data_IF_765288358138
#
_entry.id   IF_765288358138
#
_cell.length_a   1.000
_cell.length_b   1.000
_cell.length_c   1.000
_cell.angle_alpha   90.00
_cell.angle_beta   90.00
_cell.angle_gamma   90.00
#
_symmetry.space_group_name_H-M   'P 1'
#
loop_
_entity.id
_entity.type
_entity.pdbx_description
1 polymer ?
#
# COMPACT_ATOMS: atom_id res chain seq x y z
N UNK A 1 -47.82 32.84 -6.24
CA UNK A 1 -47.23 32.50 -7.12
C UNK A 1 -45.47 31.81 -6.43
N UNK A 2 -45.88 30.69 -5.63
CA UNK A 2 -44.94 30.07 -4.45
C UNK A 2 -43.85 29.12 -6.12
N UNK A 3 -42.86 29.44 -6.58
CA UNK A 3 -42.47 28.81 -7.39
C UNK A 3 -41.33 27.55 -6.85
N UNK A 4 -42.13 26.25 -6.71
CA UNK A 4 -41.79 25.19 -6.26
C UNK A 4 -40.50 25.22 -7.04
N UNK A 5 -38.93 24.65 -6.52
CA UNK A 5 -37.91 24.87 -7.10
C UNK A 5 -38.05 23.50 -7.41
N UNK A 6 -37.92 22.47 -8.35
CA UNK A 6 -37.56 21.09 -8.36
C UNK A 6 -36.19 21.04 -8.27
N UNK A 7 -36.15 20.34 -6.75
CA UNK A 7 -35.01 19.64 -7.13
C UNK A 7 -34.51 18.44 -7.48
N UNK A 8 -33.83 18.79 -8.80
CA UNK A 8 -33.34 17.64 -9.34
C UNK A 8 -32.32 17.22 -8.82
N UNK A 9 -32.71 15.90 -8.18
CA UNK A 9 -31.74 15.15 -7.77
C UNK A 9 -30.55 14.57 -8.37
N UNK A 10 -29.58 14.76 -8.74
CA UNK A 10 -28.38 14.88 -9.28
C UNK A 10 -27.84 13.61 -8.73
N UNK A 11 -27.78 12.31 -9.71
CA UNK A 11 -27.48 11.30 -9.48
C UNK A 11 -25.72 11.35 -9.34
N UNK A 12 -24.95 10.78 -8.74
CA UNK A 12 -23.58 10.70 -8.84
C UNK A 12 -22.93 9.56 -9.26
N UNK A 13 -22.22 9.96 -10.43
CA UNK A 13 -21.68 8.92 -10.78
C UNK A 13 -20.49 7.83 -10.16
N UNK A 14 -21.19 6.99 -9.12
CA UNK A 14 -20.40 6.32 -8.30
C UNK A 14 -19.17 5.31 -8.95
N UNK A 15 -17.91 5.10 -8.57
CA UNK A 15 -16.87 4.49 -8.83
C UNK A 15 -17.70 3.06 -8.77
N UNK A 16 -17.30 2.11 -9.63
CA UNK A 16 -17.67 0.71 -9.43
C UNK A 16 -17.07 -0.09 -8.50
N UNK A 17 -17.36 -0.74 -7.71
CA UNK A 17 -16.62 -1.38 -6.63
C UNK A 17 -16.33 -0.70 -5.39
N UNK A 18 -16.52 0.58 -5.09
CA UNK A 18 -16.61 1.42 -4.05
C UNK A 18 -17.73 1.36 -3.28
N UNK A 19 -17.85 0.65 -1.94
CA UNK A 19 -19.21 1.12 -1.01
C UNK A 19 -19.84 2.32 -0.98
N UNK A 20 -20.67 2.63 -0.53
CA UNK A 20 -21.63 3.44 -0.10
C UNK A 20 -21.90 3.57 1.22
N UNK A 21 -21.29 4.97 2.06
CA UNK A 21 -21.98 5.04 3.70
C UNK A 21 -23.18 5.29 3.59
N UNK A 22 -23.85 4.36 4.38
CA UNK A 22 -25.25 5.20 5.12
C UNK A 22 -25.36 6.44 5.21
N UNK A 23 -26.26 7.29 4.80
CA UNK A 23 -26.55 8.93 5.30
C UNK A 23 -26.65 8.34 7.09
N UNK A 24 -27.26 7.32 8.00
CA UNK A 24 -27.09 7.34 9.18
C UNK A 24 -26.01 7.24 9.52
N UNK A 25 -25.05 7.00 9.44
CA UNK A 25 -23.55 5.85 9.76
C UNK A 25 -22.52 7.18 9.37
N UNK A 26 -22.81 8.33 8.69
CA UNK A 26 -22.05 9.33 8.55
C UNK A 26 -21.30 9.95 9.71
N UNK A 27 -20.38 10.63 9.98
CA UNK A 27 -20.23 11.87 10.98
C UNK A 27 -19.63 12.84 10.55
N UNK A 28 -18.96 14.09 11.66
CA UNK A 28 -18.59 15.15 11.37
C UNK A 28 -17.15 14.87 11.28
N UNK A 29 -16.58 15.27 10.57
CA UNK A 29 -14.94 15.05 10.39
C UNK A 29 -14.17 15.89 11.54
N UNK A 30 -13.41 14.89 12.34
CA UNK A 30 -12.86 15.09 13.90
C UNK A 30 -12.00 16.12 13.60
N UNK A 31 -11.60 16.76 12.57
CA UNK A 31 -9.88 17.71 12.66
C UNK A 31 -10.79 19.20 12.05
N UNK A 32 -9.78 20.21 11.95
CA UNK A 32 -9.95 21.39 11.61
C UNK A 32 -9.80 20.91 10.40
N UNK A 33 -10.97 21.72 9.22
CA UNK A 33 -11.10 21.73 8.07
C UNK A 33 -10.39 23.08 7.40
N UNK A 34 -9.61 23.68 7.84
CA UNK A 34 -8.97 25.08 7.54
C UNK A 34 -9.33 25.82 6.44
N UNK A 35 -9.32 24.80 5.30
CA UNK A 35 -9.71 25.25 4.16
C UNK A 35 -11.14 25.52 3.69
N UNK A 36 -12.09 26.21 2.89
CA UNK A 36 -12.77 26.52 2.60
C UNK A 36 -13.24 25.25 1.42
N UNK A 37 -15.08 25.41 1.31
CA UNK A 37 -15.39 23.87 0.17
C UNK A 37 -14.50 24.19 -1.47
N UNK A 38 -14.07 25.40 -1.78
CA UNK A 38 -13.68 25.65 -2.85
C UNK A 38 -12.00 25.30 -2.81
N UNK A 39 -11.27 25.59 -1.59
CA UNK A 39 -10.20 25.07 -1.71
C UNK A 39 -9.68 23.56 -1.10
N UNK A 40 -10.79 23.13 -0.74
CA UNK A 40 -10.85 21.49 -0.48
C UNK A 40 -10.89 20.84 -1.52
N UNK A 41 -11.96 21.17 -2.63
CA UNK A 41 -12.16 20.92 -3.98
C UNK A 41 -10.65 21.34 -4.96
N UNK A 42 -10.11 22.62 -4.72
CA UNK A 42 -8.99 22.56 -5.65
C UNK A 42 -7.81 21.94 -4.92
N UNK A 43 -7.31 21.75 -3.71
CA UNK A 43 -6.77 20.61 -3.16
C UNK A 43 -6.72 19.04 -3.81
N UNK A 44 -8.38 19.13 -4.13
CA UNK A 44 -8.03 17.19 -4.72
C UNK A 44 -7.39 17.36 -5.96
N UNK A 45 -7.66 18.09 -6.61
CA UNK A 45 -7.02 18.44 -8.07
C UNK A 45 -5.53 18.56 -7.75
N UNK A 46 -5.34 19.47 -6.99
CA UNK A 46 -3.31 19.59 -6.83
C UNK A 46 -2.81 18.55 -6.39
N UNK A 47 -3.37 18.03 -5.54
CA UNK A 47 -2.69 16.89 -4.51
C UNK A 47 -2.64 15.73 -5.49
N UNK A 48 -3.56 15.20 -6.46
CA UNK A 48 -3.67 14.04 -7.60
C UNK A 48 -2.67 14.73 -8.58
N UNK A 49 -2.59 15.55 -8.99
CA UNK A 49 -2.11 16.05 -10.32
C UNK A 49 -0.50 16.00 -9.76
N UNK A 50 -0.16 16.84 -8.59
CA UNK A 50 1.09 16.44 -7.61
C UNK A 50 1.65 14.94 -7.13
N UNK A 51 0.82 14.21 -7.17
CA UNK A 51 0.73 12.33 -7.27
C UNK A 51 0.43 11.41 -8.50
N UNK A 52 0.97 12.32 -9.44
CA UNK A 52 1.37 11.85 -10.94
C UNK A 52 -0.14 11.64 -11.82
N UNK A 53 -1.24 12.17 -11.58
CA UNK A 53 -2.01 11.90 -12.56
C UNK A 53 -1.93 13.00 -13.22
N UNK A 54 -2.13 12.82 -14.40
CA UNK A 54 -1.88 13.36 -15.68
C UNK A 54 -2.93 14.68 -15.65
N UNK A 55 -1.92 15.36 -16.51
CA UNK A 55 -2.38 17.07 -16.04
C UNK A 55 -3.83 17.22 -17.11
N UNK A 56 -4.67 17.86 -16.14
CA UNK A 56 -6.31 18.36 -16.41
C UNK A 56 -6.79 17.06 -16.71
N UNK A 57 -6.63 15.82 -16.44
CA UNK A 57 -7.56 14.52 -16.12
C UNK A 57 -8.38 14.48 -15.24
N UNK A 58 -8.00 15.09 -14.13
CA UNK A 58 -9.15 15.15 -12.84
C UNK A 58 -10.16 15.71 -12.94
N UNK A 59 -11.41 14.51 -12.69
CA UNK A 59 -12.57 15.20 -12.77
C UNK A 59 -13.65 14.16 -11.86
N UNK A 60 -13.65 15.60 -10.80
CA UNK A 60 -14.87 15.42 -10.02
C UNK A 60 -16.31 15.44 -9.89
N UNK A 61 -16.84 14.36 -9.27
CA UNK A 61 -18.43 13.72 -9.87
C UNK A 61 -18.77 14.13 -7.92
N UNK A 62 -19.95 14.94 -8.33
CA UNK A 62 -20.88 15.34 -7.38
C UNK A 62 -22.44 15.38 -7.31
N UNK A 63 -23.20 15.27 -6.54
CA UNK A 63 -24.60 16.11 -6.66
C UNK A 63 -24.58 17.52 -6.87
N UNK A 64 -23.89 18.14 -6.34
CA UNK A 64 -23.73 19.60 -6.65
C UNK A 64 -23.18 19.92 -7.99
N UNK A 65 -24.16 21.20 -8.32
CA UNK A 65 -23.83 21.94 -9.84
C UNK A 65 -22.21 23.26 -9.45
N UNK A 66 -21.57 22.28 -10.61
CA UNK A 66 -20.23 23.21 -10.82
C UNK A 66 -20.46 23.93 -12.23
N UNK A 67 -19.08 25.06 -11.30
CA UNK A 67 -18.87 26.50 -12.56
C UNK A 67 -18.70 25.85 -13.88
N UNK A 68 -19.02 26.28 -14.93
CA UNK A 68 -18.69 26.10 -16.48
C UNK A 68 -17.08 26.11 -16.53
N UNK A 69 -17.11 27.60 -16.29
CA UNK A 69 -15.13 28.07 -16.08
C UNK A 69 -14.39 26.98 -14.85
N UNK A 70 -15.12 26.53 -14.17
CA UNK A 70 -14.10 25.29 -13.07
C UNK A 70 -15.23 23.77 -12.74
N UNK A 71 -15.03 23.32 -13.84
CA UNK A 71 -15.51 21.95 -13.88
C UNK A 71 -15.74 20.72 -12.46
N UNK A 72 -14.45 21.33 -11.66
CA UNK A 72 -13.93 20.51 -10.61
C UNK A 72 -14.76 21.36 -9.45
N UNK A 73 -15.00 22.60 -9.58
CA UNK A 73 -15.47 23.58 -7.48
C UNK A 73 -17.05 23.30 -8.34
N UNK A 74 -17.51 23.08 -7.25
CA UNK A 74 -19.45 22.90 -7.26
C UNK A 74 -19.69 24.05 -6.72
N UNK A 75 -20.50 24.71 -6.72
CA UNK A 75 -21.21 26.51 -6.70
C UNK A 75 -21.29 26.30 -4.85
N UNK A 76 -20.56 27.57 -4.74
CA UNK A 76 -20.94 27.71 -3.04
C UNK A 76 -21.70 27.13 -2.02
N UNK A 77 -23.11 27.94 -2.73
CA UNK A 77 -24.25 27.48 -1.85
C UNK A 77 -25.11 26.56 -2.04
N UNK A 78 -24.35 25.63 -2.89
CA UNK A 78 -25.18 24.05 -3.55
C UNK A 78 -25.65 23.14 -2.07
N UNK A 79 -26.65 22.77 -2.15
CA UNK A 79 -26.81 21.77 -0.71
C UNK A 79 -27.64 20.96 -1.18
N UNK A 80 -26.64 19.61 -2.25
CA UNK A 80 -27.30 18.64 -2.47
C UNK A 80 -27.25 17.50 -1.41
N UNK A 81 -28.24 16.84 -1.03
CA UNK A 81 -28.86 15.68 -0.64
C UNK A 81 -27.84 14.35 -0.66
N UNK A 82 -27.20 14.06 -1.61
CA UNK A 82 -25.93 13.36 -1.52
C UNK A 82 -25.02 14.34 -1.44
N UNK A 83 -23.95 14.26 -0.30
CA UNK A 83 -22.62 14.90 0.18
C UNK A 83 -21.37 13.76 -0.40
N UNK A 84 -21.62 12.87 -1.32
CA UNK A 84 -20.21 11.91 -1.23
C UNK A 84 -19.72 12.97 -2.71
N UNK A 85 -18.37 12.44 -2.44
CA UNK A 85 -17.30 13.27 -3.48
C UNK A 85 -16.23 11.90 -4.30
N UNK A 86 -16.75 12.30 -5.49
CA UNK A 86 -16.11 11.10 -6.05
C UNK A 86 -14.71 11.68 -7.46
N UNK A 87 -13.39 11.32 -7.18
CA UNK A 87 -12.11 12.16 -8.47
C UNK A 87 -12.18 10.70 -8.51
N UNK A 88 -11.88 11.23 -10.07
CA UNK A 88 -11.85 9.77 -11.21
C UNK A 88 -10.23 10.58 -12.16
N UNK A 89 -9.05 9.96 -11.96
CA UNK A 89 -8.04 10.37 -12.71
C UNK A 89 -7.00 9.41 -13.81
N UNK A 90 -6.88 9.75 -14.70
CA UNK A 90 -5.24 9.26 -15.54
C UNK A 90 -4.11 9.32 -14.70
N UNK A 91 -3.02 8.34 -14.63
CA UNK A 91 -1.86 8.63 -14.28
C UNK A 91 -0.70 8.62 -15.38
N UNK A 92 0.49 9.61 -14.95
CA UNK A 92 1.14 9.60 -16.38
C UNK A 92 1.98 8.11 -16.04
N UNK A 93 2.50 7.59 -17.28
CA UNK A 93 2.76 6.25 -17.58
C UNK A 93 1.93 4.93 -18.46
N UNK A 94 0.87 5.22 -17.65
CA UNK A 94 -0.72 4.39 -17.55
C UNK A 94 -1.11 4.20 -18.94
N UNK A 95 -2.03 3.15 -19.29
CA UNK A 95 -2.32 3.56 -20.60
C UNK A 95 -3.84 3.92 -20.53
N UNK A 96 -4.05 4.78 -21.73
CA UNK A 96 -5.12 5.71 -21.41
C UNK A 96 -6.53 5.23 -21.58
N UNK A 97 -6.67 4.07 -21.29
CA UNK A 97 -7.98 3.18 -20.89
C UNK A 97 -8.19 2.89 -19.37
N UNK A 98 -6.92 3.04 -18.73
CA UNK A 98 -7.02 2.71 -17.48
C UNK A 98 -6.99 4.33 -16.82
N UNK A 99 -8.38 4.45 -15.90
CA UNK A 99 -8.82 5.23 -15.16
C UNK A 99 -8.60 5.35 -13.89
N UNK A 100 -8.40 5.96 -12.78
CA UNK A 100 -8.53 5.60 -11.26
C UNK A 100 -9.33 6.20 -10.48
N UNK A 101 -10.19 5.82 -9.35
CA UNK A 101 -11.13 6.92 -8.93
C UNK A 101 -10.84 6.69 -7.44
N UNK A 102 -10.96 7.55 -6.81
CA UNK A 102 -10.74 7.92 -5.34
C UNK A 102 -12.31 8.61 -4.63
N UNK A 103 -12.96 8.25 -3.64
CA UNK A 103 -14.00 8.97 -3.46
C UNK A 103 -14.51 8.61 -2.18
N UNK A 104 -15.05 9.15 -1.29
CA UNK A 104 -15.29 9.67 0.01
C UNK A 104 -17.14 9.81 0.14
N UNK A 105 -18.03 9.19 1.13
CA UNK A 105 -19.03 10.03 1.25
C UNK A 105 -19.23 9.59 2.91
N UNK A 106 -18.00 9.29 3.63
CA UNK A 106 -18.38 8.94 4.55
C UNK A 106 -18.90 9.96 6.13
N UNK A 107 -18.40 11.54 5.16
CA UNK A 107 -18.70 12.47 6.22
C UNK A 107 -20.09 13.36 5.67
N UNK A 108 -20.26 14.21 6.62
CA UNK A 108 -21.09 15.45 6.61
C UNK A 108 -21.48 15.74 5.52
N UNK A 109 -20.51 16.43 5.14
CA UNK A 109 -20.39 17.65 4.18
C UNK A 109 -19.33 16.97 2.91
N UNK A 110 -20.01 17.69 1.55
CA UNK A 110 -19.09 17.74 0.47
C UNK A 110 -17.51 18.03 0.52
N UNK A 111 -17.36 19.38 1.67
CA UNK A 111 -16.33 19.84 1.64
C UNK A 111 -15.56 18.93 2.49
N UNK A 112 -15.92 18.13 3.52
CA UNK A 112 -15.26 17.53 3.90
C UNK A 112 -14.60 16.12 3.62
N UNK A 113 -15.28 15.99 3.27
CA UNK A 113 -15.24 14.46 1.80
C UNK A 113 -14.49 14.62 1.04
N UNK A 114 -13.89 16.18 0.58
CA UNK A 114 -13.25 16.43 -0.68
C UNK A 114 -12.04 16.39 0.59
N UNK A 115 -12.16 17.02 1.22
CA UNK A 115 -10.77 17.34 2.25
C UNK A 115 -9.90 16.22 2.47
N UNK A 116 -10.74 15.22 2.85
CA UNK A 116 -10.28 13.65 2.88
C UNK A 116 -9.73 13.28 1.52
N UNK A 117 -10.09 13.04 1.21
CA UNK A 117 -9.69 12.97 -0.60
C UNK A 117 -8.28 13.61 -0.66
N UNK A 118 -7.94 14.96 -0.44
CA UNK A 118 -7.23 15.60 -0.69
C UNK A 118 -6.43 15.12 0.22
N UNK A 119 -6.29 15.16 1.45
CA UNK A 119 -5.14 14.64 2.77
C UNK A 119 -5.16 13.04 1.84
N UNK A 120 -5.39 12.39 1.92
CA UNK A 120 -5.29 10.77 1.58
C UNK A 120 -4.75 10.79 0.11
N UNK A 121 -4.85 12.02 -0.50
CA UNK A 121 -3.37 11.63 -1.99
C UNK A 121 -2.06 12.17 -1.28
N UNK A 122 -2.20 13.50 -0.43
CA UNK A 122 -1.04 13.61 0.27
C UNK A 122 -0.31 12.94 0.83
N UNK A 123 -1.08 11.52 1.23
CA UNK A 123 -0.43 10.93 2.31
C UNK A 123 0.54 9.51 1.15
N UNK A 124 -0.45 9.37 0.26
CA UNK A 124 0.35 8.82 -1.06
C UNK A 124 1.33 9.43 -1.46
N UNK A 125 1.07 9.93 -2.23
CA UNK A 125 2.46 10.73 -2.52
C UNK A 125 3.59 11.04 -1.36
N UNK A 126 3.33 11.00 -0.04
CA UNK A 126 4.38 11.05 1.33
C UNK A 126 4.90 9.92 1.05
N UNK A 127 4.49 8.49 0.80
CA UNK A 127 4.40 7.13 1.42
C UNK A 127 5.36 6.81 -0.03
N UNK A 128 4.92 7.14 -0.98
CA UNK A 128 5.94 6.92 -2.29
C UNK A 128 7.35 7.62 -2.20
N UNK A 129 7.49 8.91 -1.87
CA UNK A 129 8.74 9.75 -2.02
C UNK A 129 9.44 9.10 -0.64
N UNK A 130 9.10 9.11 0.30
CA UNK A 130 9.85 8.34 1.51
C UNK A 130 10.23 6.80 1.32
N UNK A 131 9.76 6.35 0.32
CA UNK A 131 9.95 4.88 0.62
C UNK A 131 9.52 3.46 0.91
N UNK A 132 8.28 4.47 2.05
CA UNK A 132 7.61 3.64 2.92
C UNK A 132 6.72 2.59 1.76
N UNK A 133 6.97 1.23 1.89
CA UNK A 133 6.23 0.52 1.17
C UNK A 133 4.75 -0.16 2.00
N UNK A 134 5.07 0.01 3.08
CA UNK A 134 4.03 -0.72 4.30
C UNK A 134 2.75 -0.16 4.18
N UNK A 135 2.18 0.97 3.67
CA UNK A 135 1.14 1.88 3.88
C UNK A 135 -0.14 1.58 3.01
N UNK A 136 -0.46 0.13 2.36
CA UNK A 136 -1.71 0.33 2.11
C UNK A 136 -2.69 -0.61 3.51
N UNK A 137 -2.34 -1.04 4.29
CA UNK A 137 -2.91 -1.89 5.42
C UNK A 137 -1.99 -1.88 6.93
N UNK A 138 -1.94 -0.49 7.79
CA UNK A 138 -0.90 -0.09 8.22
C UNK A 138 -0.49 -0.61 9.35
N UNK A 139 -1.25 -1.39 10.63
CA UNK A 139 -1.13 -1.44 11.63
C UNK A 139 -1.29 -3.02 12.02
N UNK A 140 -1.75 -4.13 11.60
CA UNK A 140 -1.35 -5.26 11.15
C UNK A 140 -0.16 -5.67 10.92
N UNK A 141 0.04 -5.03 9.35
CA UNK A 141 1.61 -5.38 9.00
C UNK A 141 2.35 -4.92 9.92
N UNK A 142 2.32 -3.50 10.23
CA UNK A 142 3.52 -2.72 10.97
C UNK A 142 3.34 -3.34 12.21
N UNK A 143 2.60 -4.36 12.82
CA UNK A 143 2.73 -4.83 13.96
C UNK A 143 3.86 -5.90 14.38
N UNK A 144 5.18 -5.72 15.18
CA UNK A 144 6.17 -6.01 15.30
C UNK A 144 5.52 -7.51 16.35
N UNK A 145 5.96 -8.93 16.12
CA UNK A 145 5.75 -9.79 17.57
C UNK A 145 6.14 -9.35 18.39
N UNK A 146 5.11 -9.66 20.03
CA UNK A 146 5.23 -9.30 20.80
C UNK A 146 7.30 -9.86 21.70
N UNK A 147 7.90 -8.87 22.25
CA UNK A 147 9.04 -9.20 22.67
C UNK A 147 9.58 -10.11 23.77
N UNK A 148 8.66 -10.69 24.14
CA UNK A 148 8.57 -11.90 24.85
C UNK A 148 7.53 -13.07 24.95
N UNK A 149 7.74 -14.08 23.34
CA UNK A 149 7.47 -14.98 23.08
C UNK A 149 8.08 -16.04 22.47
N UNK A 150 8.72 -16.82 22.66
CA UNK A 150 9.66 -18.10 21.85
C UNK A 150 9.06 -17.79 20.40
N UNK A 151 9.64 -17.22 19.14
CA UNK A 151 9.28 -17.11 18.09
C UNK A 151 9.31 -18.69 17.36
N UNK A 152 7.60 -18.46 17.60
CA UNK A 152 7.05 -19.60 16.66
C UNK A 152 6.66 -18.55 15.12
N UNK A 153 7.48 -18.85 13.95
CA UNK A 153 7.47 -18.82 12.86
C UNK A 153 6.08 -19.62 12.02
N UNK A 154 5.01 -19.30 11.86
CA UNK A 154 4.26 -20.12 10.92
C UNK A 154 3.60 -19.26 9.52
N UNK A 155 3.75 -19.46 8.47
CA UNK A 155 4.84 -19.87 7.56
C UNK A 155 5.21 -19.10 6.32
N UNK A 156 6.36 -18.79 5.66
CA UNK A 156 6.34 -18.74 4.45
C UNK A 156 5.96 -19.27 2.90
N UNK A 157 5.68 -18.65 2.55
CA UNK A 157 5.21 -19.04 0.87
C UNK A 157 6.05 -19.82 0.29
N UNK A 158 6.25 -20.94 -0.22
CA UNK A 158 6.95 -21.83 -0.96
C UNK A 158 8.44 -22.53 0.16
N UNK A 159 8.23 -23.29 0.79
CA UNK A 159 9.72 -24.26 1.43
C UNK A 159 10.64 -24.11 0.23
N UNK A 160 11.66 -22.98 0.00
CA UNK A 160 12.93 -23.01 0.07
C UNK A 160 13.51 -22.72 1.08
N UNK A 161 13.60 -23.84 1.68
CA UNK A 161 14.71 -24.55 2.48
C UNK A 161 16.02 -24.92 1.70
N UNK A 162 16.00 -23.93 0.80
CA UNK A 162 17.34 -24.29 0.01
C UNK A 162 18.40 -24.12 0.81
N UNK A 163 19.39 -24.90 1.56
CA UNK A 163 19.87 -26.06 0.79
C UNK A 163 19.46 -27.02 -0.46
N UNK A 164 20.11 -26.19 -1.42
CA UNK A 164 19.76 -26.75 -3.07
C UNK A 164 19.89 -28.39 -2.87
N UNK A 165 20.38 -28.86 -1.70
CA UNK A 165 20.80 -30.12 -1.30
C UNK A 165 20.75 -30.50 0.07
N UNK A 166 20.60 -31.86 0.32
CA UNK A 166 20.44 -32.59 2.27
C UNK A 166 22.04 -32.17 2.20
N UNK A 167 22.12 -32.12 3.90
CA UNK A 167 23.29 -31.42 4.65
C UNK A 167 24.12 -32.88 3.90
N UNK A 168 23.86 -33.72 3.95
CA UNK A 168 24.69 -34.57 3.65
C UNK A 168 25.38 -34.93 2.27
N UNK A 169 24.53 -34.25 1.42
CA UNK A 169 24.88 -34.26 -0.08
C UNK A 169 25.79 -33.10 -0.15
N UNK A 170 25.79 -31.98 0.50
CA UNK A 170 26.87 -30.76 0.91
C UNK A 170 27.77 -31.74 1.45
N UNK A 171 28.09 -32.21 2.04
CA UNK A 171 29.16 -32.55 3.06
C UNK A 171 29.46 -33.69 1.80
N UNK A 172 28.75 -34.41 0.97
CA UNK A 172 29.17 -35.69 0.29
C UNK A 172 29.78 -36.64 0.81
N UNK A 173 28.81 -36.98 2.08
CA UNK A 173 28.38 -38.30 2.98
C UNK A 173 27.44 -38.82 3.17
N UNK A 174 27.71 -39.92 3.82
CA UNK A 174 26.58 -40.74 3.51
C UNK A 174 25.02 -40.19 4.98
N UNK A 175 24.62 -40.17 4.78
CA UNK A 175 22.93 -39.65 5.51
C UNK A 175 23.38 -40.00 6.57
N UNK A 176 23.77 -41.45 7.28
CA UNK A 176 24.04 -41.45 8.80
C UNK A 176 25.15 -41.98 8.82
N UNK A 177 26.74 -41.28 8.35
CA UNK A 177 27.94 -40.93 8.55
C UNK A 177 28.16 -40.40 9.94
N UNK A 178 29.05 -41.21 10.80
CA UNK A 178 29.54 -41.16 12.26
C UNK A 178 29.88 -39.55 12.03
N UNK A 179 30.01 -39.16 13.47
CA UNK A 179 30.55 -37.61 13.83
C UNK A 179 31.89 -37.60 13.29
N UNK A 180 32.69 -38.53 13.62
CA UNK A 180 33.62 -38.52 13.10
C UNK A 180 34.45 -38.19 11.98
N UNK A 181 33.47 -38.86 10.82
CA UNK A 181 33.39 -38.97 9.29
C UNK A 181 32.70 -37.12 8.95
N UNK A 182 31.97 -36.75 9.39
CA UNK A 182 31.49 -35.51 9.01
C UNK A 182 32.12 -34.34 9.67
N UNK A 183 32.91 -34.73 10.87
CA UNK A 183 33.88 -33.30 11.10
C UNK A 183 35.19 -33.81 9.79
N UNK A 184 35.36 -34.99 10.18
CA UNK A 184 36.98 -34.85 9.26
C UNK A 184 36.78 -34.35 7.40
N UNK A 185 35.59 -34.28 7.43
CA UNK A 185 35.32 -33.74 6.01
C UNK A 185 35.15 -32.13 5.51
N UNK A 186 34.14 -31.83 6.63
CA UNK A 186 33.68 -30.87 6.92
C UNK A 186 35.26 -29.80 7.04
N UNK A 187 36.27 -30.46 8.32
CA UNK A 187 37.39 -29.98 8.16
C UNK A 187 38.39 -29.35 6.90
N UNK A 188 38.49 -30.37 6.13
CA UNK A 188 38.57 -30.63 4.86
C UNK A 188 38.24 -29.31 3.78
N UNK A 189 37.08 -29.68 3.86
CA UNK A 189 36.10 -28.98 2.47
C UNK A 189 36.04 -27.54 2.70
N UNK A 190 35.96 -27.39 4.26
CA UNK A 190 36.38 -25.57 4.71
C UNK A 190 37.72 -24.96 4.66
N UNK A 191 38.69 -25.95 4.83
CA UNK A 191 39.75 -25.38 4.24
C UNK A 191 40.20 -24.71 2.74
N UNK A 192 39.50 -25.43 1.99
CA UNK A 192 39.86 -25.16 0.45
C UNK A 192 38.73 -23.99 0.79
N UNK A 193 38.15 -24.06 1.05
CA UNK A 193 36.90 -22.22 0.79
C UNK A 193 37.02 -21.44 1.85
N UNK A 194 37.73 -21.30 3.14
CA UNK A 194 38.11 -20.62 3.65
C UNK A 194 38.10 -18.96 3.46
N UNK A 195 37.94 -18.02 4.20
CA UNK A 195 37.60 -16.94 3.96
C UNK A 195 39.25 -16.36 4.17
N UNK A 196 40.17 -16.82 4.75
CA UNK A 196 40.93 -16.75 4.86
C UNK A 196 43.08 -17.41 3.71
N UNK A 197 42.08 -18.43 2.94
CA UNK A 197 42.25 -18.15 2.21
C UNK A 197 43.03 -18.10 0.68
N UNK A 198 43.77 -18.62 -0.22
CA UNK A 198 44.04 -17.84 -1.07
C UNK A 198 42.71 -17.79 -2.45
N UNK A 199 41.49 -18.47 -2.42
CA UNK A 199 40.25 -18.39 -3.62
C UNK A 199 39.34 -18.49 -2.45
N UNK A 200 39.05 -17.55 -1.52
CA UNK A 200 37.80 -17.89 -1.19
C UNK A 200 36.62 -17.57 -1.26
N UNK A 201 35.55 -18.64 -1.28
CA UNK A 201 34.44 -18.66 -1.17
C UNK A 201 33.22 -18.83 0.30
N UNK A 202 33.38 -17.48 0.64
CA UNK A 202 32.62 -17.10 1.82
C UNK A 202 31.46 -18.06 1.86
N UNK A 203 30.22 -18.04 1.32
CA UNK A 203 28.93 -18.48 0.46
C UNK A 203 28.92 -19.97 0.57
N UNK A 204 30.10 -20.74 0.01
CA UNK A 204 30.41 -22.15 0.15
C UNK A 204 30.79 -22.90 1.52
N UNK A 205 31.59 -22.08 2.65
CA UNK A 205 32.07 -21.66 3.70
C UNK A 205 30.74 -21.83 4.70
N UNK A 206 29.79 -20.70 4.44
CA UNK A 206 28.71 -21.01 5.37
C UNK A 206 28.03 -21.95 4.94
N UNK A 207 27.51 -22.32 3.71
CA UNK A 207 27.02 -24.18 3.62
C UNK A 207 27.30 -25.23 4.43
N UNK A 208 28.96 -24.88 4.30
CA UNK A 208 29.31 -26.23 4.51
C UNK A 208 29.45 -26.20 6.11
N UNK A 209 29.63 -25.22 6.95
CA UNK A 209 29.12 -25.07 8.41
C UNK A 209 27.56 -25.38 9.08
N UNK A 210 26.71 -24.58 8.10
CA UNK A 210 24.89 -24.95 8.30
C UNK A 210 24.95 -26.52 7.78
N UNK A 211 25.56 -27.20 7.18
CA UNK A 211 25.28 -28.57 7.03
C UNK A 211 26.25 -29.61 8.04
N UNK A 212 27.32 -28.68 8.57
CA UNK A 212 28.09 -29.54 9.87
C UNK A 212 26.66 -29.48 10.83
N UNK A 213 26.38 -28.30 11.38
CA UNK A 213 25.01 -28.36 12.47
C UNK A 213 24.06 -29.21 11.81
N UNK A 214 23.59 -29.65 11.22
CA UNK A 214 22.45 -29.98 10.74
C UNK A 214 22.65 -31.75 10.98
N UNK A 215 24.06 -32.09 10.53
CA UNK A 215 24.54 -33.58 10.78
C UNK A 215 24.95 -34.12 12.47
N UNK A 216 25.83 -33.11 12.91
CA UNK A 216 25.89 -33.18 14.49
C UNK A 216 25.18 -32.13 15.58
N UNK A 217 23.52 -32.14 15.21
CA UNK A 217 22.92 -32.11 16.38
C UNK A 217 21.71 -33.14 16.22
#
# INVERSE_FOLDING_TARGET
>A
MSSTQSTHERTIDWPRGHGRTDPIDRESYPGDLSPTRKESFQSVVDELEAWEATEGSVRIETASQHYADRPNIPHQHDKPDDVGVAAYFRREGEAADHEFAVSCDCWETQRENARAIALWARRQRLAERCGVQTAADTVETARLPPADEEAIATPPASSEDELDKEPHEILEVAPGASDDVVTAVVRRKSANVHPDSDDPDVAEYKRIQKAKEAMLE
#
